data_IF_794803702478
#
_entry.id   IF_794803702478
#
_cell.length_a   1.000
_cell.length_b   1.000
_cell.length_c   1.000
_cell.angle_alpha   90.00
_cell.angle_beta   90.00
_cell.angle_gamma   90.00
#
_symmetry.space_group_name_H-M   'P 1'
#
loop_
_entity.id
_entity.type
_entity.pdbx_description
1 polymer ?
#
# COMPACT_ATOMS: atom_id res chain seq x y z
N UNK A 1 -7.12 21.67 -7.36
CA UNK A 1 -6.83 20.50 -7.11
C UNK A 1 -5.81 19.81 -6.34
N UNK A 2 -6.16 19.27 -5.46
CA UNK A 2 -4.53 19.24 -4.18
C UNK A 2 -3.96 17.67 -4.57
N UNK A 3 -2.46 17.78 -4.52
CA UNK A 3 -1.82 16.82 -4.99
C UNK A 3 -1.44 15.84 -3.90
N UNK A 4 -1.21 14.88 -3.49
CA UNK A 4 -1.01 13.97 -2.65
C UNK A 4 -0.25 13.03 -3.00
N UNK A 5 1.30 12.79 -2.52
CA UNK A 5 2.36 11.50 -2.62
C UNK A 5 1.75 10.38 -1.83
N UNK A 6 1.68 9.63 -2.31
CA UNK A 6 1.22 7.95 -2.07
C UNK A 6 2.82 7.15 -2.03
N UNK A 7 2.84 6.45 -0.83
CA UNK A 7 4.43 6.16 -0.45
C UNK A 7 4.92 4.83 -0.02
N UNK A 8 3.24 3.79 0.45
CA UNK A 8 3.02 2.61 0.69
C UNK A 8 3.45 2.33 -0.20
N UNK A 9 3.40 0.55 0.17
CA UNK A 9 3.47 -0.66 -0.70
C UNK A 9 2.52 -1.03 -1.56
N UNK A 10 2.61 -1.57 -2.62
CA UNK A 10 1.88 -2.60 -3.40
C UNK A 10 1.25 -3.88 -2.63
N UNK A 11 -0.22 -4.26 -2.96
CA UNK A 11 -1.20 -3.43 -3.55
C UNK A 11 -1.97 -2.05 -3.01
N UNK A 12 -1.35 -2.07 -2.24
CA UNK A 12 -1.83 -1.07 -1.09
C UNK A 12 -1.61 0.37 -2.08
N UNK A 13 -1.33 0.70 -2.37
CA UNK A 13 -0.69 2.31 -3.05
C UNK A 13 -1.96 2.55 -4.12
N UNK A 14 -1.85 1.78 -4.72
CA UNK A 14 -2.59 1.75 -5.77
C UNK A 14 -4.13 1.71 -5.41
N UNK A 15 -4.75 0.86 -4.25
CA UNK A 15 -6.27 1.14 -3.76
C UNK A 15 -6.16 2.32 -3.17
N UNK A 16 -5.04 3.08 -2.57
CA UNK A 16 -5.33 4.73 -2.01
C UNK A 16 -5.23 5.72 -2.86
N UNK A 17 -4.66 5.30 -4.32
CA UNK A 17 -4.81 6.38 -5.47
C UNK A 17 -6.00 6.38 -5.85
N UNK A 18 -6.72 5.38 -6.35
CA UNK A 18 -8.62 5.04 -6.66
C UNK A 18 -9.29 6.09 -5.60
N UNK A 19 -8.93 5.52 -4.97
CA UNK A 19 -9.68 6.26 -3.35
C UNK A 19 -9.57 8.05 -3.51
N UNK A 20 -8.80 8.39 -3.28
CA UNK A 20 -7.99 9.73 -3.71
C UNK A 20 -8.54 10.39 -5.18
N UNK A 21 -8.85 9.80 -5.86
CA UNK A 21 -9.23 10.33 -7.14
C UNK A 21 -10.77 10.54 -7.35
N UNK A 22 -11.09 9.34 -6.65
CA UNK A 22 -12.73 9.55 -6.49
C UNK A 22 -13.14 10.70 -5.27
N UNK A 23 -12.49 11.38 -4.75
CA UNK A 23 -12.43 12.20 -3.49
C UNK A 23 -12.18 13.08 -4.03
N UNK A 24 -11.75 13.51 -5.69
CA UNK A 24 -11.17 14.66 -6.43
C UNK A 24 -9.90 15.47 -5.93
N UNK A 25 -9.00 14.55 -5.53
CA UNK A 25 -7.71 14.55 -5.35
C UNK A 25 -6.82 13.89 -6.46
N UNK A 26 -5.76 14.71 -7.16
CA UNK A 26 -5.06 13.79 -7.84
C UNK A 26 -3.70 13.19 -7.18
N UNK A 27 -3.48 12.16 -7.02
CA UNK A 27 -2.58 10.74 -6.42
C UNK A 27 -1.31 10.94 -7.39
N UNK A 28 -0.40 11.29 -6.68
CA UNK A 28 1.24 10.58 -7.46
C UNK A 28 1.74 9.65 -6.56
N UNK A 29 1.83 8.40 -7.07
CA UNK A 29 2.28 7.01 -6.48
C UNK A 29 3.79 6.86 -6.51
N UNK A 30 4.97 7.20 -5.79
CA UNK A 30 5.96 6.35 -5.36
C UNK A 30 6.32 5.43 -4.01
N UNK A 31 5.91 4.54 -4.23
CA UNK A 31 5.95 3.48 -3.66
C UNK A 31 7.70 3.52 -3.23
N UNK A 32 7.79 3.29 -1.55
CA UNK A 32 9.10 3.58 -0.94
C UNK A 32 9.34 2.54 -0.38
N UNK A 33 8.49 1.09 0.11
CA UNK A 33 8.71 -0.14 0.35
C UNK A 33 7.86 -0.99 -0.36
N UNK A 34 7.97 -2.73 -0.09
CA UNK A 34 7.62 -3.11 -0.67
C UNK A 34 7.96 -4.29 1.01
N UNK A 35 6.64 -5.22 0.47
CA UNK A 35 6.06 -6.50 1.38
C UNK A 35 6.74 -7.59 1.14
N UNK A 36 7.59 -8.06 2.06
CA UNK A 36 8.09 -9.36 1.78
C UNK A 36 7.92 -10.28 2.14
N UNK A 37 7.48 -11.58 1.67
CA UNK A 37 7.38 -12.40 2.86
C UNK A 37 8.18 -13.34 3.46
N UNK A 38 8.20 -13.50 4.71
CA UNK A 38 9.16 -14.40 5.68
C UNK A 38 8.97 -15.36 5.75
N UNK A 39 9.71 -16.24 5.78
CA UNK A 39 9.07 -17.60 6.52
C UNK A 39 8.67 -17.96 7.81
N UNK A 40 7.25 -18.28 7.73
CA UNK A 40 5.85 -18.85 8.50
C UNK A 40 7.04 -20.48 8.96
N UNK A 41 7.15 -20.20 10.69
CA UNK A 41 7.20 -21.30 11.32
C UNK A 41 6.31 -21.77 11.58
N UNK A 42 5.53 -22.77 10.88
CA UNK A 42 4.59 -24.12 10.53
C UNK A 42 4.41 -24.17 12.26
N UNK A 43 5.60 -24.69 13.02
CA UNK A 43 5.18 -25.45 14.45
C UNK A 43 5.16 -24.41 15.26
N UNK A 44 4.88 -23.03 15.35
CA UNK A 44 4.29 -22.30 16.00
C UNK A 44 2.90 -21.87 16.19
N UNK A 45 2.39 -22.75 15.50
CA UNK A 45 0.45 -22.29 15.35
C UNK A 45 0.19 -23.62 16.16
N UNK A 46 0.51 -24.27 16.91
CA UNK A 46 0.20 -25.28 17.87
C UNK A 46 -0.65 -24.26 19.78
N UNK A 47 -1.54 -24.35 19.46
CA UNK A 47 -2.39 -23.93 20.81
C UNK A 47 -3.28 -24.79 21.21
#
# INVERSE_FOLDING_TARGET
MRRLLVTRPEPGASRTAQRLEDLGFKAILLPLTETVALPADADRVAY
#
